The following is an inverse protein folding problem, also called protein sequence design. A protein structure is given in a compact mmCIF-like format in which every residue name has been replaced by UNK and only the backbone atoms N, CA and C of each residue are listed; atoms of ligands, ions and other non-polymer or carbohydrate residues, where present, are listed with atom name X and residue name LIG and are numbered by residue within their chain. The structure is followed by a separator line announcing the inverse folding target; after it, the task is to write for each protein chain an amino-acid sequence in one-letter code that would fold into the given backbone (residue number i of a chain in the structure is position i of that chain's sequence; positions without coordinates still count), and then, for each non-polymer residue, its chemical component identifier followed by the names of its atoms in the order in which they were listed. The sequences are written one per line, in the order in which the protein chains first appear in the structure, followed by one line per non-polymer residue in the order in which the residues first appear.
data_IF_117491123863
#
_entry.id   IF_117491123863
#
_cell.length_a   1.000
_cell.length_b   1.000
_cell.length_c   1.000
_cell.angle_alpha   90.00
_cell.angle_beta   90.00
_cell.angle_gamma   90.00
#
_symmetry.space_group_name_H-M   'P 1'
#
loop_
_entity.id
_entity.type
_entity.pdbx_description
1 polymer ?
#
# COMPACT_ATOMS: atom_id res chain seq x y z
N UNK A 1 36.18 -4.83 -9.86
CA UNK A 1 35.51 -4.01 -10.65
C UNK A 1 33.57 -4.14 -9.58
N UNK A 2 33.59 -5.13 -9.33
CA UNK A 2 32.40 -5.41 -8.48
C UNK A 2 32.10 -4.83 -7.07
N UNK A 3 33.63 -4.96 -6.35
CA UNK A 3 33.63 -3.64 -5.43
C UNK A 3 33.55 -2.28 -5.40
N UNK A 4 33.97 -1.98 -6.35
CA UNK A 4 33.95 -0.23 -6.97
C UNK A 4 32.19 -0.15 -6.99
N UNK A 5 31.42 -0.90 -7.67
CA UNK A 5 30.25 -0.84 -7.99
C UNK A 5 28.96 -0.58 -6.75
N UNK A 6 29.28 -1.36 -5.89
CA UNK A 6 28.92 -1.72 -4.37
C UNK A 6 29.46 -0.57 -3.76
N UNK A 7 30.61 0.50 -3.83
CA UNK A 7 30.87 1.41 -2.81
C UNK A 7 30.07 2.60 -3.69
N UNK A 8 30.18 2.80 -4.80
CA UNK A 8 29.39 3.88 -5.83
C UNK A 8 28.29 3.48 -5.54
N UNK A 9 27.44 2.69 -5.06
CA UNK A 9 25.65 2.42 -4.43
C UNK A 9 25.33 2.97 -4.06
N UNK A 10 26.40 2.65 -2.60
CA UNK A 10 26.78 3.10 -1.26
C UNK A 10 26.85 4.82 -1.04
N UNK A 11 27.65 5.25 -2.30
CA UNK A 11 27.98 6.84 -2.18
C UNK A 11 26.31 7.72 -2.37
N UNK A 12 25.86 6.84 -3.18
CA UNK A 12 24.13 7.79 -4.10
C UNK A 12 23.30 7.58 -3.01
N UNK A 13 23.60 7.59 -1.78
CA UNK A 13 22.50 8.11 -0.84
C UNK A 13 22.47 9.62 -0.56
N UNK A 14 21.89 10.05 -2.07
CA UNK A 14 20.98 11.62 -2.03
C UNK A 14 19.80 11.55 -0.50
N UNK A 15 19.79 12.53 0.02
CA UNK A 15 18.96 12.43 1.30
C UNK A 15 17.76 12.45 0.26
N UNK A 16 17.04 11.25 0.35
CA UNK A 16 15.64 11.03 -0.60
C UNK A 16 14.57 11.05 0.64
N UNK A 17 13.95 12.02 0.85
CA UNK A 17 12.99 11.74 1.67
C UNK A 17 11.72 11.44 0.99
N UNK A 18 12.00 9.92 1.23
CA UNK A 18 10.91 8.77 0.75
C UNK A 18 10.36 8.22 2.15
N UNK A 19 9.04 8.91 2.00
CA UNK A 19 8.51 7.81 3.34
C UNK A 19 8.04 6.23 2.54
N UNK A 20 9.22 5.49 2.80
CA UNK A 20 9.31 4.12 3.26
C UNK A 20 8.96 3.40 4.46
N UNK A 21 7.48 3.31 4.91
CA UNK A 21 6.94 2.46 5.83
C UNK A 21 7.51 1.24 5.91
N UNK A 22 7.69 0.41 6.59
CA UNK A 22 7.81 -0.69 7.31
C UNK A 22 6.55 -0.93 8.70
N UNK A 23 5.60 -1.79 7.98
CA UNK A 23 4.88 -2.10 9.68
C UNK A 23 4.45 -4.01 9.84
N UNK A 24 4.82 -3.94 11.00
CA UNK A 24 4.54 -4.69 11.48
C UNK A 24 3.39 -4.90 12.25
N UNK A 25 1.81 -5.21 11.68
CA UNK A 25 0.79 -5.16 12.27
C UNK A 25 0.14 -6.91 13.07
N UNK A 26 0.70 -7.26 14.38
CA UNK A 26 0.35 -8.39 14.64
C UNK A 26 -1.06 -8.61 15.90
N UNK A 27 -1.77 -8.74 14.81
CA UNK A 27 -3.62 -8.96 15.10
C UNK A 27 -4.04 -10.09 15.98
N UNK A 28 -5.19 -10.50 16.36
CA UNK A 28 -5.77 -11.56 17.14
C UNK A 28 -5.79 -13.17 16.22
N UNK A 29 -6.20 -12.94 14.90
CA UNK A 29 -5.56 -13.97 14.12
C UNK A 29 -4.59 -14.11 13.17
N UNK A 30 -4.30 -12.92 12.51
CA UNK A 30 -2.86 -12.81 11.94
C UNK A 30 -2.00 -12.09 12.06
N UNK A 31 -0.86 -12.71 11.71
CA UNK A 31 0.55 -11.05 11.59
C UNK A 31 0.30 -10.78 10.04
N UNK A 32 0.70 -9.31 9.69
CA UNK A 32 1.19 -8.76 8.48
C UNK A 32 2.14 -7.87 8.42
N UNK A 33 3.02 -8.19 7.78
CA UNK A 33 3.83 -7.07 7.10
C UNK A 33 4.20 -6.56 5.97
N UNK A 34 4.30 -5.05 6.11
CA UNK A 34 3.49 -4.24 5.21
C UNK A 34 5.02 -3.11 4.79
N UNK A 35 5.42 -3.03 3.65
CA UNK A 35 6.38 -2.34 2.90
C UNK A 35 5.82 -1.56 2.20
N UNK A 36 5.48 -0.03 1.86
CA UNK A 36 5.62 0.85 0.76
C UNK A 36 6.29 1.63 0.78
N UNK A 37 6.41 1.80 -0.39
CA UNK A 37 7.54 3.09 -0.94
C UNK A 37 6.78 3.61 -1.87
N UNK A 38 7.13 5.46 -2.18
CA UNK A 38 6.16 6.36 -3.23
C UNK A 38 6.97 7.62 -3.04
N UNK A 39 8.03 7.13 -4.58
CA UNK A 39 8.64 8.04 -5.02
C UNK A 39 8.74 8.14 -6.50
N UNK A 40 8.93 9.66 -6.93
CA UNK A 40 9.47 10.59 -8.10
C UNK A 40 11.05 9.88 -8.28
N UNK A 41 10.24 9.26 -9.99
CA UNK A 41 12.03 9.11 -10.60
C UNK A 41 12.54 10.60 -10.60
N UNK A 42 14.15 10.52 -10.35
CA UNK A 42 14.79 11.94 -10.19
C UNK A 42 15.68 11.80 -12.11
N UNK A 43 15.58 13.29 -12.10
CA UNK A 43 16.52 13.60 -13.59
C UNK A 43 17.67 13.67 -12.78
N UNK A 44 18.60 14.17 -14.35
CA UNK A 44 20.20 14.10 -14.15
C UNK A 44 20.59 15.32 -13.00
N UNK A 45 20.06 16.01 -12.70
CA UNK A 45 19.87 17.19 -12.03
C UNK A 45 19.41 16.95 -10.56
N UNK A 46 18.88 15.87 -10.33
CA UNK A 46 18.45 15.02 -9.01
C UNK A 46 16.79 15.96 -8.59
N UNK A 47 15.71 16.84 -9.84
CA UNK A 47 14.99 17.14 -9.49
C UNK A 47 13.64 16.02 -9.65
N UNK A 48 12.27 16.22 -9.04
CA UNK A 48 11.61 15.18 -9.40
C UNK A 48 11.28 15.30 -10.74
N UNK A 49 11.12 14.08 -11.41
CA UNK A 49 10.56 13.84 -13.20
C UNK A 49 8.94 13.49 -12.65
N UNK A 50 8.53 13.92 -13.67
CA UNK A 50 6.65 13.50 -14.19
C UNK A 50 6.63 12.31 -13.54
N UNK A 51 7.30 11.24 -13.79
CA UNK A 51 7.42 9.64 -13.05
C UNK A 51 7.27 9.03 -12.00
N UNK A 52 6.36 8.64 -11.91
CA UNK A 52 6.33 8.39 -10.02
C UNK A 52 6.07 6.97 -9.47
N UNK A 53 6.88 6.38 -8.90
CA UNK A 53 6.88 4.88 -8.79
C UNK A 53 6.24 4.80 -7.45
N UNK A 54 4.86 3.70 -7.31
CA UNK A 54 4.39 3.43 -6.24
C UNK A 54 4.60 2.27 -5.95
N UNK A 55 5.20 1.47 -5.20
CA UNK A 55 5.59 -0.49 -4.69
C UNK A 55 4.75 -0.59 -3.39
N UNK A 56 4.14 -1.36 -3.34
CA UNK A 56 3.59 -1.80 -2.26
C UNK A 56 3.83 -3.68 -2.06
N UNK A 57 4.56 -3.96 -1.02
CA UNK A 57 4.86 -5.58 -0.37
C UNK A 57 3.93 -5.85 0.63
N UNK A 58 3.02 -6.69 0.87
CA UNK A 58 2.48 -7.23 2.10
C UNK A 58 2.15 -8.56 2.03
N UNK A 59 2.58 -9.23 3.14
CA UNK A 59 2.70 -10.55 3.83
C UNK A 59 1.72 -10.27 4.81
N UNK A 60 0.95 -11.75 5.19
CA UNK A 60 0.21 -11.75 6.01
C UNK A 60 0.05 -13.78 6.36
N UNK A 61 -0.05 -13.71 7.26
CA UNK A 61 0.26 -14.99 8.28
C UNK A 61 -0.96 -15.60 9.05
N UNK A 62 -1.51 -16.52 9.15
CA UNK A 62 -2.52 -16.84 9.63
C UNK A 62 -1.79 -17.92 10.77
N UNK A 63 -2.32 -17.32 12.16
CA UNK A 63 -1.72 -18.27 13.25
C UNK A 63 -2.59 -19.67 12.91
N UNK A 64 -3.95 -20.23 12.61
CA UNK A 64 -4.14 -21.06 12.20
C UNK A 64 -4.06 -21.79 11.35
N UNK A 65 -3.03 -21.06 10.47
CA UNK A 65 -2.72 -22.01 8.89
C UNK A 65 -2.07 -23.89 9.12
N UNK A 66 -2.27 -24.01 8.45
CA UNK A 66 -1.92 -25.56 8.34
C UNK A 66 -1.18 -25.81 7.20
N UNK A 67 -1.32 -27.26 6.55
CA UNK A 67 -0.76 -27.46 5.65
C UNK A 67 -1.34 -27.23 4.20
N UNK A 68 -2.95 -27.15 4.37
CA UNK A 68 -4.11 -26.84 3.23
C UNK A 68 -4.78 -25.55 3.42
N UNK A 69 -4.57 -25.05 4.86
CA UNK A 69 -5.99 -24.44 5.07
C UNK A 69 -5.10 -22.79 5.64
N UNK A 70 -6.18 -21.72 5.31
CA UNK A 70 -5.22 -20.29 5.65
C UNK A 70 -3.83 -20.40 5.25
N UNK A 71 -3.30 -20.47 4.14
CA UNK A 71 -2.16 -20.46 3.91
C UNK A 71 -1.32 -19.01 3.95
N UNK A 72 -0.30 -18.90 3.84
CA UNK A 72 0.53 -17.36 3.76
C UNK A 72 -0.57 -16.70 2.74
N UNK A 73 -0.44 -15.30 2.81
CA UNK A 73 -1.10 -14.66 1.92
C UNK A 73 0.04 -13.67 1.75
N UNK A 74 0.57 -13.43 0.25
CA UNK A 74 1.31 -12.80 -0.60
C UNK A 74 0.33 -11.55 -1.28
N UNK A 75 0.82 -10.37 -1.63
CA UNK A 75 0.79 -9.46 -2.59
C UNK A 75 1.71 -8.48 -2.57
N UNK A 76 2.17 -8.44 -4.00
CA UNK A 76 3.19 -6.94 -4.15
C UNK A 76 2.23 -6.81 -5.45
N UNK A 77 2.89 -4.94 -5.59
CA UNK A 77 1.60 -4.29 -6.50
C UNK A 77 3.01 -3.06 -6.54
N UNK A 78 3.02 -2.91 -8.00
CA UNK A 78 4.20 -1.95 -8.49
C UNK A 78 3.34 -1.37 -9.40
N UNK A 79 3.16 0.20 -9.19
CA UNK A 79 2.84 0.73 -10.21
C UNK A 79 3.26 2.26 -10.51
N UNK A 80 3.31 2.22 -11.76
CA UNK A 80 4.34 3.46 -12.58
C UNK A 80 2.41 5.10 -13.08
N UNK A 81 3.18 6.21 -12.60
CA UNK A 81 2.05 7.29 -13.03
C UNK A 81 2.61 7.93 -13.72
N UNK A 82 2.23 8.66 -14.65
CA UNK A 82 2.21 10.32 -15.39
C UNK A 82 1.89 11.27 -14.57
N UNK A 83 2.57 12.09 -13.79
CA UNK A 83 1.98 12.84 -13.11
C UNK A 83 2.34 14.31 -13.36
N UNK A 84 1.38 15.29 -14.00
CA UNK A 84 1.94 16.07 -14.60
C UNK A 84 1.30 17.80 -13.53
N UNK A 85 2.05 18.34 -13.18
CA UNK A 85 1.18 19.65 -12.26
C UNK A 85 -0.16 20.21 -12.23
N UNK A 86 -0.46 20.65 -13.81
CA UNK A 86 -1.61 20.79 -13.92
C UNK A 86 -3.04 20.23 -14.12
N UNK A 87 -2.62 18.66 -13.81
CA UNK A 87 -4.04 18.14 -13.49
C UNK A 87 -4.30 17.77 -11.76
N UNK A 88 -3.36 18.83 -10.94
CA UNK A 88 -3.54 18.35 -9.42
C UNK A 88 -4.00 17.09 -8.51
N UNK A 89 -2.97 16.59 -9.17
CA UNK A 89 -2.65 15.11 -8.54
C UNK A 89 -3.83 13.81 -9.11
N UNK A 90 -3.88 14.03 -10.27
CA UNK A 90 -4.56 13.51 -11.34
C UNK A 90 -3.44 12.28 -12.17
N UNK A 91 -3.98 11.27 -12.43
CA UNK A 91 -2.55 10.88 -13.81
C UNK A 91 -2.87 9.25 -13.76
N UNK A 92 -2.63 9.49 -14.97
CA UNK A 92 -2.79 7.77 -15.96
C UNK A 92 -2.05 7.11 -15.20
N UNK A 93 -2.60 5.60 -14.81
CA UNK A 93 -1.11 4.79 -13.75
C UNK A 93 -1.10 3.25 -14.62
N UNK A 94 -0.29 2.75 -14.78
CA UNK A 94 -0.13 1.51 -15.25
C UNK A 94 0.49 0.60 -13.57
N UNK A 95 -0.51 -0.87 -13.41
CA UNK A 95 -0.18 -1.62 -11.98
C UNK A 95 0.50 -2.68 -12.62
N UNK A 96 1.23 -3.22 -11.98
CA UNK A 96 1.30 -4.72 -11.78
C UNK A 96 0.81 -5.46 -10.21
N UNK A 97 -0.12 -6.56 -10.76
CA UNK A 97 -0.28 -6.84 -9.56
C UNK A 97 0.19 -8.43 -8.99
N UNK A 98 1.25 -9.14 -8.34
CA UNK A 98 1.31 -9.70 -7.93
C UNK A 98 0.63 -11.04 -6.92
N UNK A 99 0.06 -11.84 -6.77
CA UNK A 99 -0.21 -12.22 -5.60
C UNK A 99 -0.40 -14.12 -5.74
N UNK A 100 -0.43 -14.47 -4.47
CA UNK A 100 -0.55 -15.83 -4.40
C UNK A 100 -1.29 -16.75 -5.92
N UNK A 101 -2.47 -15.98 -6.43
CA UNK A 101 -3.26 -16.46 -7.57
C UNK A 101 -2.86 -15.73 -8.89
N UNK A 102 -1.33 -15.57 -8.90
CA UNK A 102 -0.68 -15.09 -10.60
C UNK A 102 -0.60 -13.12 -10.81
N UNK A 103 -0.10 -12.69 -11.94
CA UNK A 103 0.26 -11.73 -12.50
C UNK A 103 -1.69 -11.30 -12.79
N UNK A 104 -1.63 -10.07 -12.45
CA UNK A 104 -3.03 -8.95 -13.24
C UNK A 104 -2.45 -8.07 -13.47
N UNK A 105 -1.89 -7.48 -14.80
CA UNK A 105 -1.80 -5.92 -15.32
C UNK A 105 -3.18 -5.49 -15.10
N UNK A 106 -3.27 -4.21 -14.97
CA UNK A 106 -4.23 -3.13 -14.64
C UNK A 106 -4.04 -2.00 -15.12
N UNK A 107 -4.34 -0.80 -15.84
CA UNK A 107 -4.52 0.65 -16.24
C UNK A 107 -5.82 1.32 -15.18
N UNK A 108 -5.21 2.52 -15.60
CA UNK A 108 -6.52 3.50 -14.76
C UNK A 108 -6.28 4.57 -14.10
N UNK A 109 -6.65 5.42 -13.45
CA UNK A 109 -6.32 6.35 -12.68
C UNK A 109 -5.71 6.32 -11.23
N UNK A 110 -4.83 7.67 -10.84
CA UNK A 110 -4.50 7.50 -9.51
C UNK A 110 -5.01 8.88 -9.14
N UNK A 111 -5.28 9.47 -7.92
CA UNK A 111 -4.90 10.45 -7.74
C UNK A 111 -4.30 10.42 -6.18
N UNK A 112 -2.94 11.27 -6.60
CA UNK A 112 -2.03 11.56 -5.20
C UNK A 112 -2.14 13.45 -4.22
N UNK A 113 -2.12 13.11 -3.46
CA UNK A 113 -2.00 14.67 -2.73
C UNK A 113 -1.27 14.56 -1.29
N UNK A 114 -0.56 15.55 -0.97
CA UNK A 114 0.44 15.23 0.21
C UNK A 114 0.14 16.62 0.87
N UNK A 115 -0.53 17.32 1.52
CA UNK A 115 -0.84 18.05 2.05
C UNK A 115 -0.09 18.44 3.57
N UNK A 116 1.04 19.36 4.16
CA UNK A 116 1.28 18.92 5.52
C UNK A 116 0.95 17.69 6.47
N UNK A 117 -0.45 17.69 6.83
CA UNK A 117 -0.41 16.52 7.90
C UNK A 117 -1.18 15.72 7.13
N UNK A 118 -1.19 15.70 5.82
CA UNK A 118 -2.24 14.50 4.82
C UNK A 118 -1.62 13.88 4.21
N UNK A 119 -1.92 12.34 3.76
CA UNK A 119 -1.23 11.92 2.73
C UNK A 119 -2.98 11.55 1.89
N UNK A 120 -2.98 11.62 1.05
CA UNK A 120 -4.61 11.28 0.42
C UNK A 120 -3.53 10.37 -0.95
N UNK A 121 -4.19 9.30 -1.37
CA UNK A 121 -3.52 8.05 -2.14
C UNK A 121 -4.58 7.78 -2.40
N UNK A 122 -4.74 6.83 -3.61
CA UNK A 122 -6.34 6.77 -4.74
C UNK A 122 -6.03 6.00 -5.53
N UNK A 123 -6.20 5.11 -6.05
CA UNK A 123 -6.94 4.65 -8.20
C UNK A 123 -8.06 3.77 -7.80
N UNK A 124 -8.20 3.75 -9.23
CA UNK A 124 -9.34 3.36 -9.53
C UNK A 124 -8.67 2.83 -10.92
N UNK A 125 -8.92 1.20 -10.88
CA UNK A 125 -7.52 0.64 -12.28
C UNK A 125 -8.63 -0.61 -12.62
N UNK A 126 -8.77 -1.09 -13.95
CA UNK A 126 -9.70 -2.68 -14.32
C UNK A 126 -8.35 -3.32 -14.99
N UNK A 127 -8.51 -4.57 -14.40
CA UNK A 127 -7.56 -5.78 -15.34
C UNK A 127 -7.70 -5.64 -16.49
N UNK A 128 -6.66 -5.58 -17.33
CA UNK A 128 -6.46 -6.05 -18.73
C UNK A 128 -6.29 -7.25 -19.35
N UNK A 129 -6.33 -8.12 -18.63
CA UNK A 129 -7.14 -9.78 -19.02
C UNK A 129 -8.06 -10.05 -19.00
N UNK A 130 -8.67 -11.43 -19.87
CA UNK A 130 -10.05 -11.34 -19.76
C UNK A 130 -10.84 -11.66 -18.43
N UNK A 131 -11.96 -11.24 -18.47
CA UNK A 131 -13.06 -11.39 -17.08
C UNK A 131 -12.21 -10.22 -15.66
N UNK A 132 -12.32 -9.41 -16.16
CA UNK A 132 -11.74 -8.24 -15.75
C UNK A 132 -11.89 -7.92 -14.14
N UNK A 133 -11.98 -7.81 -12.95
CA UNK A 133 -11.93 -6.99 -11.86
C UNK A 133 -11.66 -5.69 -11.95
N UNK A 134 -12.70 -4.40 -11.57
CA UNK A 134 -12.02 -3.38 -11.14
C UNK A 134 -11.47 -2.87 -9.74
N UNK A 135 -10.58 -2.28 -9.11
CA UNK A 135 -9.68 -2.60 -8.05
C UNK A 135 -10.05 -0.81 -8.10
N UNK A 136 -10.69 -0.45 -6.66
CA UNK A 136 -10.20 0.80 -6.09
C UNK A 136 -9.97 0.72 -4.65
N UNK A 137 -8.61 1.55 -4.45
CA UNK A 137 -7.41 1.84 -3.70
C UNK A 137 -7.90 3.11 -3.29
N UNK A 138 -8.01 2.74 -1.66
CA UNK A 138 -7.63 3.98 -1.24
C UNK A 138 -7.01 4.31 0.16
N UNK A 139 -6.33 5.12 0.64
CA UNK A 139 -5.24 5.38 1.62
C UNK A 139 -5.05 6.65 1.84
N UNK A 140 -6.07 7.40 3.10
CA UNK A 140 -6.09 8.45 3.77
C UNK A 140 -5.10 8.10 4.77
N UNK A 141 -4.46 9.23 5.11
CA UNK A 141 -3.26 9.29 6.65
C UNK A 141 -3.79 10.81 6.65
N UNK A 142 -3.65 10.93 8.22
CA UNK A 142 -3.77 12.26 8.77
C UNK A 142 -2.78 12.06 10.05
N UNK A 143 -1.72 12.90 10.08
CA UNK A 143 -0.28 12.76 11.16
C UNK A 143 -0.84 14.16 11.86
N UNK A 144 -1.65 14.51 12.47
CA UNK A 144 -1.58 16.13 12.80
C UNK A 144 -0.77 16.24 14.00
N UNK A 145 0.13 17.61 14.40
CA UNK A 145 0.83 17.88 15.58
C UNK A 145 0.33 18.05 16.69
N UNK A 146 -0.25 17.11 18.04
CA UNK A 146 -0.76 17.68 19.21
C UNK A 146 -0.12 17.90 20.36
N UNK A 147 0.25 19.02 20.55
CA UNK A 147 1.26 19.53 21.50
C UNK A 147 2.48 19.18 20.71
N UNK A 148 3.20 18.42 21.41
CA UNK A 148 4.73 17.48 21.33
C UNK A 148 4.45 16.32 20.81
N UNK A 149 3.33 16.06 20.38
CA UNK A 149 3.25 14.56 19.89
C UNK A 149 2.74 14.49 18.41
N UNK A 150 3.08 13.66 17.78
CA UNK A 150 1.95 13.67 16.52
C UNK A 150 1.02 12.51 16.82
N UNK A 151 -0.40 12.93 16.34
CA UNK A 151 -1.21 11.95 16.11
C UNK A 151 -1.02 10.80 14.58
N UNK A 152 -1.12 9.52 14.92
CA UNK A 152 -1.21 9.12 13.44
C UNK A 152 -2.68 8.10 13.39
N UNK A 153 -3.37 8.69 12.22
CA UNK A 153 -4.13 7.98 12.07
C UNK A 153 -4.32 7.58 10.22
N UNK A 154 -5.11 6.40 10.08
CA UNK A 154 -4.89 5.80 8.98
C UNK A 154 -6.13 5.01 8.49
N UNK A 155 -6.93 5.36 7.55
CA UNK A 155 -7.79 4.38 6.54
C UNK A 155 -6.94 3.96 5.48
N UNK A 156 -7.86 2.98 5.69
CA UNK A 156 -7.28 2.17 3.77
C UNK A 156 -8.20 1.53 3.47
N UNK A 157 -8.49 1.53 2.06
CA UNK A 157 -9.84 0.83 1.38
C UNK A 157 -9.06 -0.16 0.31
N UNK A 158 -9.66 -1.42 0.64
CA UNK A 158 -8.66 -1.76 -1.04
C UNK A 158 -10.18 -2.71 -1.19
N UNK A 159 -10.65 -2.60 -2.99
CA UNK A 159 -11.70 -3.11 -2.97
C UNK A 159 -11.55 -3.48 -4.12
N UNK A 160 -11.72 -4.84 -4.56
CA UNK A 160 -11.90 -5.59 -5.97
C UNK A 160 -13.15 -6.28 -6.41
N UNK A 161 -14.06 -5.37 -7.51
CA UNK A 161 -15.41 -5.92 -8.15
C UNK A 161 -15.16 -6.47 -9.20
N UNK A 162 -15.52 -7.95 -9.50
CA UNK A 162 -15.19 -8.46 -10.27
C UNK A 162 -16.13 -8.49 -11.42
N UNK A 163 -15.58 -8.29 -13.09
CA UNK A 163 -16.97 -8.45 -13.92
C UNK A 163 -17.66 -9.04 -14.40
N UNK A 164 -17.57 -10.57 -13.55
CA UNK A 164 -18.21 -11.72 -14.02
C UNK A 164 -18.40 -12.45 -12.45
N UNK A 165 -19.27 -13.13 -12.87
CA UNK A 165 -20.10 -14.12 -11.85
C UNK A 165 -19.36 -15.17 -10.81
N UNK A 166 -18.37 -15.79 -11.77
CA UNK A 166 -17.13 -16.81 -11.14
C UNK A 166 -16.25 -16.14 -10.39
N UNK A 167 -16.46 -14.53 -10.31
CA UNK A 167 -14.83 -14.03 -9.48
C UNK A 167 -15.52 -13.51 -7.91
N UNK A 168 -14.62 -14.02 -7.10
CA UNK A 168 -15.16 -13.16 -5.85
C UNK A 168 -15.07 -11.80 -5.36
N UNK A 169 -15.79 -11.05 -5.12
CA UNK A 169 -16.05 -9.83 -4.60
C UNK A 169 -14.87 -9.98 -3.48
N UNK A 170 -14.09 -8.74 -3.26
CA UNK A 170 -13.04 -8.56 -1.92
C UNK A 170 -12.99 -6.99 -1.18
N UNK A 171 -13.74 -6.86 -0.18
CA UNK A 171 -13.72 -5.93 0.55
C UNK A 171 -12.80 -5.86 1.70
N UNK A 172 -11.50 -4.84 1.66
CA UNK A 172 -10.68 -4.89 2.50
C UNK A 172 -10.53 -3.23 3.44
N UNK A 173 -11.15 -3.62 4.48
CA UNK A 173 -10.79 -2.32 5.39
C UNK A 173 -9.68 -2.23 6.26
N UNK A 174 -8.60 -1.38 6.56
CA UNK A 174 -8.05 -1.00 7.50
C UNK A 174 -8.02 0.50 8.11
N UNK A 175 -7.82 -0.34 9.40
CA UNK A 175 -8.03 1.54 10.48
C UNK A 175 -6.41 1.20 11.17
N UNK A 176 -5.97 2.19 11.36
CA UNK A 176 -4.63 2.50 12.34
C UNK A 176 -5.36 3.65 13.15
N UNK A 177 -5.31 3.87 14.71
CA UNK A 177 -4.75 4.79 15.42
C UNK A 177 -3.78 4.83 16.49
N UNK A 178 -2.44 5.58 16.27
CA UNK A 178 -1.87 5.54 17.30
C UNK A 178 -1.27 7.20 17.38
N UNK A 179 -0.06 6.74 18.05
CA UNK A 179 1.07 7.94 18.15
C UNK A 179 2.50 7.80 17.17
N UNK A 180 3.13 9.13 16.68
CA UNK A 180 4.12 9.65 16.05
C UNK A 180 5.16 9.70 16.68
N UNK A 181 6.41 9.22 17.15
CA UNK A 181 7.32 9.91 17.54
C UNK A 181 8.60 9.60 16.57
N UNK A 182 8.86 10.58 16.08
CA UNK A 182 10.22 10.97 15.17
C UNK A 182 9.84 10.01 14.15
N UNK A 183 10.17 8.82 13.37
CA UNK A 183 10.27 7.69 12.63
C UNK A 183 9.34 6.87 12.97
N UNK A 184 9.46 6.53 14.52
CA UNK A 184 8.29 5.00 14.82
C UNK A 184 7.09 5.87 15.27
N UNK A 185 6.19 4.94 14.65
CA UNK A 185 4.75 5.09 14.88
C UNK A 185 4.08 3.80 15.16
N UNK A 186 3.14 3.88 16.17
CA UNK A 186 2.91 2.95 16.51
C UNK A 186 1.66 2.83 17.11
N UNK A 187 0.56 1.82 17.87
CA UNK A 187 -0.85 2.15 17.86
C UNK A 187 -1.61 0.59 18.05
N UNK A 188 -2.91 1.14 17.81
CA UNK A 188 -3.70 -0.34 18.06
C UNK A 188 -4.27 -0.03 16.22
N UNK A 189 -4.97 -1.46 15.81
CA UNK A 189 -5.52 -1.33 14.60
C UNK A 189 -6.18 -2.63 14.43
N UNK A 190 -7.57 -2.18 13.44
CA UNK A 190 -8.30 -3.06 12.67
C UNK A 190 -8.30 -3.85 11.40
N UNK A 191 -7.98 -4.41 11.09
CA UNK A 191 -8.30 -5.17 9.65
C UNK A 191 -9.76 -6.02 9.38
N UNK A 192 -10.80 -5.33 8.52
CA UNK A 192 -11.75 -6.05 7.83
C UNK A 192 -11.80 -6.49 6.73
N UNK A 193 -12.33 -7.88 6.85
CA UNK A 193 -11.81 -8.18 5.12
C UNK A 193 -13.25 -9.38 5.15
N UNK A 194 -14.06 -8.53 3.74
CA UNK A 194 -15.56 -9.08 3.44
C UNK A 194 -15.30 -9.81 2.00
N UNK A 195 -15.67 -11.14 1.75
CA UNK A 195 -15.38 -11.91 0.57
C UNK A 195 -15.93 -12.80 0.60
N UNK A 196 -16.66 -13.22 -1.30
CA UNK A 196 -17.64 -14.06 -1.84
C UNK A 196 -17.82 -14.02 -3.11
N UNK A 197 -18.52 -15.20 -3.36
CA UNK A 197 -18.66 -15.11 -4.94
C UNK A 197 -20.22 -14.98 -4.54
N UNK A 198 -21.05 -14.54 -3.76
CA UNK A 198 -22.78 -14.52 -3.92
C UNK A 198 -22.76 -14.17 -2.43
N UNK A 199 -24.12 -13.67 -2.23
CA UNK A 199 -24.86 -13.24 -0.42
C UNK A 199 -24.66 -14.37 -0.06
N UNK A 200 -24.48 -14.56 0.94
CA UNK A 200 -23.99 -13.89 2.05
C UNK A 200 -22.43 -13.89 2.10
N UNK A 201 -21.90 -12.56 2.05
CA UNK A 201 -20.29 -12.33 2.05
C UNK A 201 -19.99 -13.28 3.15
N UNK A 202 -18.59 -13.48 3.28
CA UNK A 202 -17.73 -13.74 4.55
C UNK A 202 -16.87 -12.91 4.82
N UNK A 203 -17.22 -12.66 6.44
CA UNK A 203 -16.97 -10.93 7.13
C UNK A 203 -15.41 -12.14 7.89
N UNK A 204 -14.53 -11.27 8.12
CA UNK A 204 -13.74 -11.75 9.26
C UNK A 204 -12.73 -10.20 9.02
N UNK A 205 -12.26 -10.45 11.10
CA UNK A 205 -11.95 -9.21 11.41
C UNK A 205 -10.98 -9.58 12.26
N UNK A 206 -9.72 -8.76 12.14
CA UNK A 206 -8.27 -8.68 13.02
C UNK A 206 -7.92 -8.02 13.64
N UNK A 207 -7.87 -7.54 14.72
CA UNK A 207 -8.06 -6.25 15.25
C UNK A 207 -6.26 -6.28 16.12
N UNK A 208 -5.41 -5.39 16.81
CA UNK A 208 -4.46 -5.61 17.40
C UNK A 208 -3.35 -4.71 18.01
N UNK A 209 -2.45 -4.52 17.88
CA UNK A 209 -1.75 -3.54 17.64
C UNK A 209 -0.54 -3.38 16.77
N UNK A 210 0.30 -2.29 15.85
CA UNK A 210 0.85 -2.06 15.23
C UNK A 210 2.19 -1.13 15.69
N UNK A 211 3.39 -1.78 14.65
CA UNK A 211 4.52 -0.90 14.93
C UNK A 211 4.79 -0.58 13.34
N UNK A 212 5.34 0.55 13.12
CA UNK A 212 5.83 0.97 12.02
C UNK A 212 7.20 1.99 12.54
N UNK A 213 7.81 1.93 11.86
CA UNK A 213 9.37 3.06 11.03
C UNK A 213 8.80 3.27 9.54
N UNK A 214 8.91 4.57 9.62
CA UNK A 214 9.36 5.54 8.34
C UNK A 214 10.57 6.02 7.98
N UNK A 215 11.26 5.54 7.05
CA UNK A 215 12.70 5.81 6.45
C UNK A 215 12.20 7.43 6.25
N UNK A 216 12.96 8.27 6.49
CA UNK A 216 13.42 9.47 6.21
C UNK A 216 14.99 9.95 5.16
#
# INVERSE_FOLDING_TARGET
MRLVIVIAMALLTSNAIAQTPVEIFTGSYKTTFDVMFFKYFKTSTGANSKWLLFNRNRYSVDYLQTTNSNLPQFGSVTAISYNVPTWHGVAPVMVAQVTNRGVSPKLGLQYASMPKNWLIFSWLVGETLRQPSIDYFLLLRYTPTIQQQQLFTQVELVNTIPTTTSKTYSFIQRFRLGLKHKALQYGAGIDITTQGLQQPLQNSTNAGIFIRYEFQ
#
